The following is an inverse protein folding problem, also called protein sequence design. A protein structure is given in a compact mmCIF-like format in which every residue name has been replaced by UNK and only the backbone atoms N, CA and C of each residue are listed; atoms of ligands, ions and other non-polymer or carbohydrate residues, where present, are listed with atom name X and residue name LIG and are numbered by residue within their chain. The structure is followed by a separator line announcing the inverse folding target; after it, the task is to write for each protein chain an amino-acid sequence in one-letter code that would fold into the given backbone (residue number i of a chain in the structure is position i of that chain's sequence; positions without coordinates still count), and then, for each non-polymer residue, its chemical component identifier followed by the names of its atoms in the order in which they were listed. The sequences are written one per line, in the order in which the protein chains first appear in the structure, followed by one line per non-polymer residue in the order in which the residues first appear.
data_IF_563344336701
#
_entry.id   IF_563344336701
#
_cell.length_a   1.000
_cell.length_b   1.000
_cell.length_c   1.000
_cell.angle_alpha   90.00
_cell.angle_beta   90.00
_cell.angle_gamma   90.00
#
_symmetry.space_group_name_H-M   'P 1'
#
loop_
_entity.id
_entity.type
_entity.pdbx_description
1 polymer ?
#
# COMPACT_ATOMS: atom_id res chain seq x y z
N UNK A 1 12.21 -1.61 16.68
CA UNK A 1 11.67 -2.79 16.02
C UNK A 1 10.82 -2.91 15.07
N UNK A 2 12.11 -3.51 13.59
CA UNK A 2 11.19 -3.50 12.02
C UNK A 2 11.74 -4.40 11.46
N UNK A 3 12.16 -4.64 10.39
CA UNK A 3 12.80 -5.47 9.15
C UNK A 3 13.93 -5.98 10.01
N UNK A 4 14.30 -7.17 9.97
CA UNK A 4 15.38 -8.46 9.75
C UNK A 4 16.25 -8.54 8.64
N UNK A 5 17.48 -9.08 8.78
CA UNK A 5 18.04 -9.09 7.45
C UNK A 5 17.28 -10.45 6.77
N UNK A 6 16.61 -11.60 7.92
CA UNK A 6 16.14 -12.66 7.05
C UNK A 6 14.44 -12.29 6.33
N UNK A 7 14.31 -10.71 6.67
CA UNK A 7 12.58 -10.23 6.41
C UNK A 7 13.46 -10.06 4.77
N UNK A 8 14.30 -9.64 4.21
CA UNK A 8 14.80 -9.52 2.96
C UNK A 8 15.21 -10.70 1.72
N UNK A 9 15.35 -11.54 2.57
CA UNK A 9 15.77 -12.92 2.35
C UNK A 9 15.11 -13.43 1.16
N UNK A 10 15.01 -14.75 0.11
CA UNK A 10 14.27 -15.49 -0.91
C UNK A 10 13.01 -14.50 -1.49
N UNK A 11 13.46 -13.56 -1.47
CA UNK A 11 12.60 -12.80 -2.12
C UNK A 11 11.52 -12.03 -1.05
N UNK A 12 11.60 -12.07 0.25
CA UNK A 12 11.06 -11.13 1.41
C UNK A 12 10.00 -12.12 1.67
N UNK A 13 10.44 -11.47 3.18
CA UNK A 13 8.98 -11.96 3.85
C UNK A 13 7.74 -11.76 3.63
N UNK A 14 6.35 -12.66 4.19
CA UNK A 14 5.47 -12.20 4.17
C UNK A 14 4.81 -10.65 5.08
N UNK A 15 5.70 -11.04 6.03
CA UNK A 15 5.57 -9.69 6.59
C UNK A 15 6.37 -7.80 6.31
N UNK A 16 7.09 -8.61 5.43
CA UNK A 16 7.65 -7.19 4.37
C UNK A 16 7.16 -6.84 3.59
N UNK A 17 6.37 -8.24 2.72
CA UNK A 17 5.49 -7.59 1.53
C UNK A 17 4.35 -6.93 2.26
N UNK A 18 3.86 -7.63 2.79
CA UNK A 18 2.53 -6.55 3.77
C UNK A 18 2.90 -5.01 4.11
N UNK A 19 3.64 -5.48 4.43
CA UNK A 19 4.11 -3.90 5.20
C UNK A 19 4.46 -2.98 4.12
N UNK A 20 4.87 -3.33 2.81
CA UNK A 20 5.10 -2.00 1.79
C UNK A 20 3.98 -2.36 0.87
N UNK A 21 3.08 -3.52 0.21
CA UNK A 21 2.23 -3.51 -0.87
C UNK A 21 0.63 -3.94 0.21
N UNK A 22 0.13 -2.55 -0.18
CA UNK A 22 -1.51 -2.95 -0.13
C UNK A 22 -2.14 -3.73 -0.93
N UNK A 23 -2.68 -4.48 -0.58
CA UNK A 23 -3.76 -5.80 -1.33
C UNK A 23 -4.99 -6.21 -1.29
N UNK A 24 -6.11 -6.32 -2.06
CA UNK A 24 -7.59 -6.47 -1.59
C UNK A 24 -8.35 -6.22 -2.31
N UNK A 25 -9.68 -6.01 -1.32
CA UNK A 25 -10.61 -4.95 -2.17
C UNK A 25 -10.66 -3.51 -1.53
N UNK A 26 -11.42 -2.60 -2.49
CA UNK A 26 -11.65 -1.35 -2.05
C UNK A 26 -11.68 -0.80 -0.49
N UNK A 27 -12.51 -1.56 0.26
CA UNK A 27 -12.28 -1.63 1.68
C UNK A 27 -11.13 -1.65 2.39
N UNK A 28 -10.26 -2.98 2.22
CA UNK A 28 -8.89 -2.80 2.52
C UNK A 28 -8.17 -2.12 2.19
N UNK A 29 -8.14 -1.48 1.05
CA UNK A 29 -7.02 -0.10 0.37
C UNK A 29 -7.29 1.51 1.20
N UNK A 30 -8.79 0.98 1.51
CA UNK A 30 -9.49 2.18 2.38
C UNK A 30 -8.75 2.53 3.49
N UNK A 31 -8.69 1.52 4.31
CA UNK A 31 -8.15 0.84 5.64
C UNK A 31 -7.01 1.61 5.50
N UNK A 32 -5.90 0.88 4.81
CA UNK A 32 -4.49 0.95 5.01
C UNK A 32 -4.13 2.69 4.29
N UNK A 33 -5.28 3.30 3.95
CA UNK A 33 -4.57 4.28 3.26
C UNK A 33 -5.27 5.10 5.25
N UNK A 34 -5.95 4.94 5.69
CA UNK A 34 -6.35 5.45 6.87
C UNK A 34 -5.56 5.35 8.01
N UNK A 35 -4.84 3.93 7.67
CA UNK A 35 -3.89 3.58 9.02
C UNK A 35 -2.65 4.56 8.43
N UNK A 36 -2.30 5.03 7.72
CA UNK A 36 -1.28 5.67 7.51
C UNK A 36 -1.56 7.34 8.14
N UNK A 37 -2.55 7.51 8.17
CA UNK A 37 -3.46 8.93 9.00
C UNK A 37 -3.14 9.12 10.22
N UNK A 38 -3.63 7.89 10.63
CA UNK A 38 -4.17 7.63 12.13
C UNK A 38 -2.52 7.00 12.39
N UNK A 39 -1.36 7.34 11.55
CA UNK A 39 -0.31 7.32 12.18
C UNK A 39 0.37 8.20 12.38
N UNK A 40 -0.16 9.53 11.66
CA UNK A 40 0.17 11.47 11.74
C UNK A 40 0.91 11.28 10.19
N UNK A 41 0.19 10.91 9.36
CA UNK A 41 0.64 11.82 8.34
C UNK A 41 -0.54 12.26 7.60
N UNK A 42 -0.10 13.64 7.00
CA UNK A 42 -1.21 14.54 6.75
C UNK A 42 -1.22 14.19 4.95
N UNK A 43 -0.72 13.42 4.64
CA UNK A 43 -0.67 13.49 3.22
C UNK A 43 0.07 11.81 2.72
N UNK A 44 -0.84 11.10 1.95
CA UNK A 44 -0.49 9.69 1.56
C UNK A 44 -0.41 9.69 0.52
N UNK A 45 1.03 9.62 0.13
CA UNK A 45 1.06 8.95 -1.81
C UNK A 45 1.22 7.63 -1.89
N UNK A 46 0.70 7.41 -2.92
CA UNK A 46 0.69 6.12 -3.13
C UNK A 46 0.58 5.64 -4.73
N UNK A 47 1.52 4.31 -5.29
CA UNK A 47 1.41 4.21 -6.70
C UNK A 47 0.08 2.80 -6.90
N UNK A 48 -0.89 3.24 -7.62
CA UNK A 48 -1.64 1.54 -8.53
C UNK A 48 -0.75 0.95 -9.06
N UNK A 49 -0.57 -0.32 -8.67
CA UNK A 49 0.45 -0.91 -9.69
C UNK A 49 -0.88 -1.92 -10.61
N UNK A 50 -0.54 -1.67 -11.91
CA UNK A 50 -1.19 -2.22 -13.12
C UNK A 50 0.01 -3.02 -13.12
N UNK A 51 -0.55 -4.30 -14.16
CA UNK A 51 -0.12 -5.67 -14.71
C UNK A 51 0.67 -5.06 -15.60
N UNK A 52 1.37 -4.46 -16.25
CA UNK A 52 2.74 -3.84 -16.69
C UNK A 52 3.48 -2.99 -16.21
N UNK A 53 3.66 -2.64 -14.61
CA UNK A 53 4.32 -1.78 -14.16
C UNK A 53 3.37 0.05 -14.06
N UNK A 54 2.75 -0.22 -14.74
CA UNK A 54 2.39 1.13 -15.36
C UNK A 54 1.36 1.52 -14.23
N UNK A 55 0.82 2.89 -13.63
CA UNK A 55 0.38 2.87 -12.98
C UNK A 55 -1.33 3.25 -13.50
N UNK A 56 -2.21 2.56 -12.26
CA UNK A 56 -3.88 2.20 -12.95
C UNK A 56 -4.72 3.33 -12.47
N UNK A 57 -4.76 4.03 -13.36
CA UNK A 57 -5.79 5.31 -13.36
C UNK A 57 -7.03 4.98 -12.66
N UNK A 58 -7.70 3.97 -13.12
CA UNK A 58 -9.01 3.76 -12.43
C UNK A 58 -9.29 3.46 -10.82
N UNK A 59 -7.77 2.96 -10.30
CA UNK A 59 -7.53 2.89 -8.84
C UNK A 59 -7.55 3.85 -8.03
N UNK A 60 -6.45 5.21 -8.98
CA UNK A 60 -6.24 6.50 -8.00
C UNK A 60 -7.73 7.12 -8.07
N UNK A 61 -8.51 6.74 -9.53
CA UNK A 61 -10.19 7.86 -9.12
C UNK A 61 -11.32 6.91 -8.29
N UNK A 62 -10.68 5.85 -8.40
CA UNK A 62 -11.31 5.42 -7.20
C UNK A 62 -11.54 5.32 -5.86
N UNK A 63 -10.04 5.61 -5.27
CA UNK A 63 -9.54 5.41 -4.22
C UNK A 63 -9.46 6.81 -3.89
N UNK A 64 -9.53 8.01 -4.73
CA UNK A 64 -9.27 9.41 -4.51
C UNK A 64 -10.70 9.90 -3.44
N UNK A 65 -10.20 11.23 -2.76
CA UNK A 65 -11.50 11.68 -1.58
C UNK A 65 -12.43 12.42 -2.43
N UNK A 66 -13.66 11.75 -1.79
CA UNK A 66 -14.41 12.39 -2.12
C UNK A 66 -14.12 14.11 -2.00
N UNK A 67 -14.74 14.71 -3.36
CA UNK A 67 -15.02 16.16 -3.51
C UNK A 67 -15.83 16.01 -2.47
#
# INVERSE_FOLDING_TARGET
MGFSDADFTNGGSDYLIDSIIAWGDESALRKRIQEHFDAGADHVCFKAVGPDNNTDMRIIERLAPKR
#
